data_IF_667087244674
#
_entry.id   IF_667087244674
#
_cell.length_a   1.000
_cell.length_b   1.000
_cell.length_c   1.000
_cell.angle_alpha   90.00
_cell.angle_beta   90.00
_cell.angle_gamma   90.00
#
_symmetry.space_group_name_H-M   'P 1'
#
loop_
_entity.id
_entity.type
_entity.pdbx_description
1 polymer ?
#
# COMPACT_ATOMS: atom_id res chain seq x y z
N UNK A 1 13.54 9.03 15.43
CA UNK A 1 12.11 9.21 14.27
C UNK A 1 12.41 9.42 12.87
N UNK A 2 11.78 8.49 12.21
CA UNK A 2 11.75 8.73 10.92
C UNK A 2 11.12 10.17 10.55
N UNK A 3 11.82 10.64 9.73
CA UNK A 3 11.32 12.43 9.34
C UNK A 3 9.81 12.26 8.18
N UNK A 4 9.67 11.68 7.91
CA UNK A 4 8.79 11.08 6.86
C UNK A 4 7.17 11.58 7.29
N UNK A 5 6.93 11.67 8.36
CA UNK A 5 6.18 12.29 9.03
C UNK A 5 6.31 12.94 10.32
N UNK A 6 5.61 14.13 10.62
CA UNK A 6 5.91 15.04 11.25
C UNK A 6 4.78 15.00 12.18
N UNK A 7 3.46 15.17 12.17
CA UNK A 7 2.20 15.11 13.07
C UNK A 7 1.54 14.10 13.34
N UNK A 8 1.43 13.55 14.86
CA UNK A 8 0.52 12.44 15.02
C UNK A 8 0.55 11.08 14.68
N UNK A 9 2.63 11.15 14.73
CA UNK A 9 2.98 10.22 13.97
C UNK A 9 3.41 9.04 15.00
N UNK A 10 3.50 9.27 16.02
CA UNK A 10 3.68 8.79 17.44
C UNK A 10 2.34 7.78 17.16
N UNK A 11 1.44 8.04 16.93
CA UNK A 11 0.27 7.50 17.33
C UNK A 11 0.02 6.21 16.53
N UNK A 12 0.46 6.22 15.12
CA UNK A 12 0.69 5.25 13.93
C UNK A 12 1.83 4.67 13.19
N UNK A 13 3.12 5.16 13.68
CA UNK A 13 4.44 3.98 13.81
C UNK A 13 4.40 3.46 14.77
N UNK A 14 4.60 2.23 14.36
CA UNK A 14 4.98 1.09 15.15
C UNK A 14 5.87 1.27 16.28
N UNK A 15 6.08 0.93 16.96
CA UNK A 15 6.86 1.88 18.36
C UNK A 15 7.08 0.77 19.49
N UNK A 16 7.88 0.33 20.04
CA UNK A 16 7.76 -0.72 21.38
C UNK A 16 7.24 0.52 22.17
N UNK A 17 7.14 1.44 22.45
CA UNK A 17 7.00 2.79 23.85
C UNK A 17 5.10 2.42 23.34
N UNK A 18 5.05 2.58 22.15
CA UNK A 18 3.24 2.94 22.07
C UNK A 18 2.56 1.64 22.05
N UNK A 19 3.27 1.33 21.38
CA UNK A 19 2.38 -0.52 20.58
C UNK A 19 2.94 -1.59 21.26
N UNK A 20 3.75 -1.68 22.54
CA UNK A 20 4.23 -2.84 23.18
C UNK A 20 4.83 -3.91 21.95
N UNK A 21 5.18 -3.23 20.42
CA UNK A 21 5.73 -4.17 19.05
C UNK A 21 7.07 -3.47 19.12
N UNK A 22 8.29 -4.65 19.03
CA UNK A 22 9.25 -5.11 18.76
C UNK A 22 9.48 -4.78 17.39
N UNK A 23 9.93 -3.54 16.60
CA UNK A 23 9.87 -3.69 15.28
C UNK A 23 11.22 -4.39 14.53
N UNK A 24 12.02 -4.47 15.52
CA UNK A 24 13.45 -5.38 14.93
C UNK A 24 13.41 -6.94 14.70
N UNK A 25 11.81 -7.63 15.14
CA UNK A 25 12.15 -8.36 15.00
C UNK A 25 12.20 -9.77 15.75
N UNK A 26 13.39 -9.09 16.22
CA UNK A 26 14.62 -9.98 17.06
C UNK A 26 14.23 -10.91 18.06
N UNK A 27 12.75 -10.46 18.76
CA UNK A 27 12.43 -11.51 19.86
C UNK A 27 11.13 -12.09 19.47
N UNK A 28 10.83 -12.33 18.20
CA UNK A 28 9.72 -13.34 17.42
C UNK A 28 10.43 -14.54 17.18
N UNK A 29 9.85 -15.74 17.34
CA UNK A 29 10.04 -16.72 16.58
C UNK A 29 9.97 -16.72 14.90
N UNK A 30 11.21 -16.52 14.18
CA UNK A 30 11.11 -16.61 12.64
C UNK A 30 10.03 -17.43 11.84
N UNK A 31 9.41 -18.58 12.66
CA UNK A 31 7.84 -19.33 12.37
C UNK A 31 6.89 -18.80 12.82
N UNK A 32 7.01 -17.81 13.76
CA UNK A 32 5.54 -17.38 15.06
C UNK A 32 4.23 -17.30 13.61
N UNK A 33 3.31 -17.80 13.28
CA UNK A 33 2.16 -17.69 12.29
C UNK A 33 1.18 -17.03 13.31
N UNK A 34 1.09 -16.50 14.38
CA UNK A 34 0.06 -15.98 15.10
C UNK A 34 0.50 -14.91 15.31
N UNK A 35 -0.67 -13.73 15.66
CA UNK A 35 -0.05 -12.84 17.03
C UNK A 35 -0.45 -12.91 18.14
N UNK A 36 -0.26 -14.33 18.27
CA UNK A 36 -0.65 -14.61 20.02
C UNK A 36 0.83 -13.63 21.27
N UNK A 37 0.45 -13.14 22.22
CA UNK A 37 -0.53 -13.42 23.32
C UNK A 37 -2.18 -12.82 22.52
N UNK A 38 -1.63 -12.00 21.52
CA UNK A 38 -3.15 -11.06 20.69
C UNK A 38 -3.24 -11.64 20.00
N UNK A 39 -5.55 -11.58 19.91
CA UNK A 39 -5.79 -11.84 18.96
C UNK A 39 -5.18 -11.44 17.16
N UNK A 40 -5.45 -12.66 16.35
CA UNK A 40 -5.27 -12.23 14.89
C UNK A 40 -6.51 -11.77 14.59
N UNK A 41 -6.22 -10.64 14.29
CA UNK A 41 -7.24 -9.51 13.83
C UNK A 41 -7.04 -9.79 11.94
N UNK A 42 -5.58 -9.96 11.42
CA UNK A 42 -5.58 -10.06 9.84
C UNK A 42 -5.97 -11.91 9.76
N UNK A 43 -6.42 -12.24 8.87
CA UNK A 43 -6.59 -13.86 8.44
C UNK A 43 -5.64 -14.16 7.40
N UNK A 44 -4.94 -15.34 7.51
CA UNK A 44 -3.66 -15.50 7.37
C UNK A 44 -4.05 -16.61 5.55
N UNK A 45 -4.52 -15.14 4.69
CA UNK A 45 -4.22 -15.17 3.77
C UNK A 45 -3.09 -14.60 2.88
N UNK A 46 -2.87 -15.24 1.55
CA UNK A 46 -1.58 -14.04 0.56
C UNK A 46 -2.39 -13.96 -0.72
N UNK A 47 -2.06 -12.56 -1.27
CA UNK A 47 -2.58 -11.89 -2.25
C UNK A 47 -1.50 -11.88 -3.06
N UNK A 48 -1.15 -12.20 -4.24
CA UNK A 48 0.20 -12.80 -5.27
C UNK A 48 -0.65 -11.50 -6.34
N UNK A 49 -0.38 -10.76 -7.07
CA UNK A 49 -1.36 -9.85 -8.54
C UNK A 49 0.23 -9.76 -9.52
N UNK A 50 -0.53 -10.88 -10.65
CA UNK A 50 0.40 -11.01 -11.88
C UNK A 50 -0.53 -10.61 -12.87
N UNK A 51 -0.91 -9.61 -13.04
CA UNK A 51 -0.98 -8.89 -14.28
C UNK A 51 -0.28 -8.14 -15.54
N UNK A 52 -0.85 -8.75 -16.76
CA UNK A 52 -0.05 -8.30 -17.36
C UNK A 52 0.88 -9.61 -18.13
N UNK A 53 0.67 -9.94 -19.90
CA UNK A 53 1.05 -10.82 -20.46
C UNK A 53 2.71 -11.56 -20.36
N UNK A 54 3.69 -10.27 -19.44
CA UNK A 54 4.87 -10.42 -19.11
C UNK A 54 5.40 -11.81 -18.42
N UNK A 55 5.81 -12.42 -18.91
CA UNK A 55 6.46 -13.57 -18.41
C UNK A 55 7.02 -13.26 -17.08
N UNK A 56 6.59 -14.70 -16.26
CA UNK A 56 7.18 -14.65 -14.57
C UNK A 56 8.46 -14.69 -14.87
N UNK A 57 9.29 -13.90 -14.13
CA UNK A 57 10.88 -14.05 -14.09
C UNK A 57 10.92 -15.37 -12.91
N UNK A 58 11.54 -16.56 -13.25
CA UNK A 58 11.91 -17.51 -12.11
C UNK A 58 12.33 -17.00 -10.94
N UNK A 59 12.85 -15.67 -10.92
CA UNK A 59 12.97 -15.03 -9.36
C UNK A 59 12.64 -14.58 -8.88
N UNK A 60 10.68 -14.04 -9.47
CA UNK A 60 9.65 -13.93 -8.97
C UNK A 60 8.82 -15.12 -7.93
N UNK A 61 8.97 -16.19 -8.81
CA UNK A 61 8.51 -17.47 -8.16
C UNK A 61 9.42 -18.07 -6.80
N UNK A 62 10.56 -17.99 -6.90
CA UNK A 62 11.81 -18.08 -5.90
C UNK A 62 11.28 -16.81 -4.94
N UNK A 63 11.02 -15.64 -4.97
CA UNK A 63 10.42 -15.31 -4.44
C UNK A 63 9.33 -14.98 -3.28
N UNK A 64 8.04 -15.55 -4.22
CA UNK A 64 7.09 -15.85 -3.92
C UNK A 64 6.99 -16.92 -3.24
N UNK A 65 8.10 -18.19 -3.56
CA UNK A 65 8.06 -19.94 -2.62
C UNK A 65 8.38 -19.47 -1.36
N UNK A 66 9.63 -17.96 -1.17
CA UNK A 66 10.06 -18.57 0.07
C UNK A 66 8.80 -17.54 0.90
N UNK A 67 7.95 -17.16 1.03
CA UNK A 67 6.98 -16.58 1.48
C UNK A 67 6.01 -17.81 1.93
N UNK A 68 6.00 -18.29 0.95
CA UNK A 68 4.76 -19.75 1.21
C UNK A 68 5.97 -21.11 2.10
N UNK A 69 6.84 -21.08 2.09
CA UNK A 69 7.66 -21.96 2.69
C UNK A 69 7.50 -21.56 4.31
N UNK A 70 7.45 -20.19 4.85
CA UNK A 70 7.70 -19.58 5.72
C UNK A 70 5.87 -19.68 6.52
N UNK A 71 4.98 -19.59 5.43
CA UNK A 71 3.94 -19.65 6.01
C UNK A 71 3.07 -20.96 5.48
N UNK A 72 3.52 -22.03 6.40
CA UNK A 72 2.69 -23.19 6.66
C UNK A 72 0.94 -23.00 6.68
N UNK A 73 0.38 -24.06 5.64
CA UNK A 73 -1.41 -23.33 6.20
C UNK A 73 -2.13 -22.46 5.49
N UNK A 74 -1.29 -20.90 5.32
CA UNK A 74 -1.80 -19.73 5.08
C UNK A 74 -2.63 -19.59 3.76
N UNK A 75 -3.95 -19.69 3.73
CA UNK A 75 -4.37 -19.55 2.21
C UNK A 75 -3.82 -18.35 0.89
N UNK A 76 -3.49 -19.16 -0.18
CA UNK A 76 -2.92 -18.13 -0.91
C UNK A 76 -3.87 -18.12 -2.60
N UNK A 77 -3.91 -16.82 -2.60
CA UNK A 77 -4.20 -16.53 -3.94
C UNK A 77 -3.08 -16.11 -4.68
N UNK A 78 -3.05 -16.21 -6.33
CA UNK A 78 -2.65 -15.83 -7.14
C UNK A 78 -3.61 -14.95 -8.41
N UNK A 79 -3.65 -14.08 -8.07
CA UNK A 79 -4.35 -13.27 -9.58
C UNK A 79 -3.77 -12.57 -10.69
N UNK A 80 -4.45 -13.40 -11.63
CA UNK A 80 -3.84 -12.89 -12.74
C UNK A 80 -4.61 -12.53 -13.95
N UNK A 81 -4.33 -12.44 -15.48
CA UNK A 81 -5.38 -11.91 -16.18
C UNK A 81 -6.19 -13.02 -16.49
N UNK A 82 -6.84 -14.09 -16.10
CA UNK A 82 -7.29 -15.04 -16.02
C UNK A 82 -8.62 -15.35 -15.30
N UNK A 83 -8.14 -14.96 -13.88
CA UNK A 83 -9.52 -15.10 -12.85
C UNK A 83 -10.15 -13.38 -12.37
N UNK A 84 -8.79 -12.76 -12.22
CA UNK A 84 -9.13 -11.06 -11.86
C UNK A 84 -10.49 -10.24 -12.55
N UNK A 85 -10.96 -10.22 -13.51
CA UNK A 85 -11.59 -9.92 -13.95
C UNK A 85 -13.11 -10.18 -13.65
N UNK A 86 -13.11 -11.48 -13.36
CA UNK A 86 -14.09 -12.29 -13.23
C UNK A 86 -14.48 -11.91 -11.66
N UNK A 87 -13.55 -11.75 -11.02
CA UNK A 87 -13.63 -11.27 -9.33
C UNK A 87 -13.80 -9.93 -9.25
N UNK A 88 -13.63 -9.35 -10.25
CA UNK A 88 -13.79 -7.53 -9.92
C UNK A 88 -15.39 -7.58 -10.51
N UNK A 89 -15.76 -8.43 -11.69
CA UNK A 89 -16.93 -8.21 -11.88
C UNK A 89 -18.32 -8.47 -10.76
N UNK A 90 -17.96 -9.33 -10.12
CA UNK A 90 -18.70 -10.05 -9.43
C UNK A 90 -18.53 -9.38 -8.28
N UNK A 91 -17.55 -9.49 -7.66
CA UNK A 91 -17.59 -8.45 -5.84
C UNK A 91 -17.44 -7.14 -6.36
N UNK A 92 -17.08 -6.38 -7.52
CA UNK A 92 -17.01 -4.50 -7.55
C UNK A 92 -18.05 -4.69 -8.74
N UNK A 93 -18.76 -4.63 -9.74
CA UNK A 93 -19.11 -4.25 -10.56
C UNK A 93 -19.36 -2.63 -10.70
N UNK A 94 -19.38 -2.11 -9.79
CA UNK A 94 -19.74 -0.50 -9.89
C UNK A 94 -18.36 0.16 -10.14
N UNK A 95 -17.12 -0.71 -9.93
CA UNK A 95 -15.39 -0.43 -9.96
C UNK A 95 -15.14 -1.41 -11.40
N UNK A 96 -15.63 -2.23 -11.29
CA UNK A 96 -14.92 -3.22 -13.32
C UNK A 96 -15.38 -2.13 -14.12
N UNK A 97 -16.07 -1.20 -14.44
CA UNK A 97 -15.92 -0.57 -15.60
C UNK A 97 -14.82 0.50 -16.12
N UNK A 98 -14.02 0.91 -14.62
CA UNK A 98 -12.97 1.78 -14.06
C UNK A 98 -11.48 1.01 -14.42
N UNK A 99 -11.98 -0.38 -13.42
CA UNK A 99 -11.03 -1.33 -13.33
C UNK A 99 -10.31 -1.87 -15.05
N UNK A 100 -11.08 -2.18 -15.50
CA UNK A 100 -10.88 -2.86 -16.80
C UNK A 100 -10.56 -1.94 -18.02
N UNK A 101 -10.81 -0.80 -17.35
CA UNK A 101 -10.43 0.42 -18.67
C UNK A 101 -8.76 1.10 -18.04
N UNK A 102 -8.34 0.95 -16.86
CA UNK A 102 -6.82 1.93 -16.31
C UNK A 102 -6.13 1.49 -17.87
N UNK A 103 -4.95 2.72 -18.01
CA UNK A 103 -4.55 2.59 -19.12
C UNK A 103 -2.91 1.50 -19.09
N UNK A 104 -2.99 1.08 -17.65
CA UNK A 104 -1.54 0.26 -17.30
C UNK A 104 -2.07 -0.88 -16.39
N UNK A 105 -1.53 -1.63 -17.17
CA UNK A 105 -1.56 -3.07 -15.93
C UNK A 105 -1.05 -2.71 -14.36
N UNK A 106 -0.52 -2.17 -14.22
CA UNK A 106 0.00 -1.74 -12.48
C UNK A 106 -1.17 -0.74 -12.32
N UNK A 107 -1.50 -0.05 -12.74
CA UNK A 107 -3.06 0.52 -12.18
C UNK A 107 -4.28 -0.59 -11.74
N UNK A 108 -4.38 -1.28 -12.92
CA UNK A 108 -5.15 -2.31 -12.44
C UNK A 108 -4.91 -3.45 -11.14
N UNK A 109 -3.55 -4.09 -11.08
CA UNK A 109 -2.81 -4.57 -9.68
C UNK A 109 -3.04 -3.37 -8.94
N UNK A 110 -2.50 -2.48 -8.42
CA UNK A 110 -2.82 -1.18 -7.66
C UNK A 110 -3.75 -1.65 -7.27
N UNK A 111 -5.30 -1.30 -7.96
CA UNK A 111 -6.57 -1.31 -7.16
C UNK A 111 -6.85 -2.35 -6.64
N UNK A 112 -6.96 -4.07 -7.63
CA UNK A 112 -7.26 -5.15 -7.24
C UNK A 112 -6.89 -5.01 -5.95
N UNK A 113 -5.33 -4.99 -5.44
CA UNK A 113 -4.94 -4.88 -4.01
C UNK A 113 -6.20 -4.32 -2.61
N UNK A 114 -6.72 -3.58 -3.13
CA UNK A 114 -7.36 -3.04 -2.10
C UNK A 114 -8.92 -4.02 -2.06
N UNK A 115 -8.83 -4.31 -3.62
CA UNK A 115 -10.25 -4.91 -3.84
C UNK A 115 -10.12 -6.39 -3.06
N UNK A 116 -8.94 -6.87 -2.77
CA UNK A 116 -9.17 -8.42 -2.32
C UNK A 116 -8.37 -7.91 -1.00
N UNK A 117 -7.79 -7.17 -0.43
CA UNK A 117 -7.64 -6.84 1.02
C UNK A 117 -9.05 -6.83 1.59
N UNK A 118 -10.15 -5.81 0.98
CA UNK A 118 -11.43 -5.67 1.46
C UNK A 118 -12.19 -6.83 1.26
N UNK A 119 -12.02 -7.54 0.83
CA UNK A 119 -12.79 -9.37 0.28
C UNK A 119 -12.44 -10.02 1.07
N UNK A 120 -11.11 -10.82 1.13
CA UNK A 120 -10.90 -11.49 2.41
C UNK A 120 -10.06 -10.75 3.16
N UNK A 121 -9.03 -9.75 3.25
CA UNK A 121 -8.44 -9.58 4.59
C UNK A 121 -6.83 -9.71 4.02
N UNK A 122 -6.15 -10.22 4.88
CA UNK A 122 -5.28 -10.62 4.48
C UNK A 122 -3.99 -9.73 3.61
N UNK A 123 -2.92 -10.24 3.44
CA UNK A 123 -1.63 -9.82 3.15
C UNK A 123 -1.79 -9.36 1.55
N UNK A 124 -1.39 -8.87 1.20
CA UNK A 124 -1.05 -8.43 -0.70
C UNK A 124 0.55 -7.67 -0.38
N UNK A 125 0.82 -8.44 -1.66
CA UNK A 125 2.45 -8.64 -1.65
C UNK A 125 3.24 -8.88 -2.91
N UNK A 126 3.84 -7.49 -3.11
CA UNK A 126 4.62 -7.49 -4.38
C UNK A 126 5.20 -8.89 -4.70
N UNK A 127 5.74 -9.02 -5.71
CA UNK A 127 5.93 -10.94 -6.02
C UNK A 127 8.00 -10.37 -6.46
N UNK A 128 8.47 -9.08 -5.67
CA UNK A 128 9.73 -9.28 -5.34
C UNK A 128 10.11 -8.74 -4.22
N UNK A 129 9.34 -9.35 -3.35
CA UNK A 129 9.51 -9.40 -1.32
C UNK A 129 9.83 -10.57 -1.34
N UNK A 130 10.99 -11.10 -1.29
CA UNK A 130 11.54 -12.42 -0.22
C UNK A 130 11.25 -12.48 1.06
N UNK A 131 10.39 -13.28 1.51
CA UNK A 131 9.90 -13.69 2.96
C UNK A 131 11.55 -14.21 4.22
N UNK A 132 11.87 -13.32 5.09
CA UNK A 132 12.90 -13.89 5.91
C UNK A 132 12.05 -14.05 7.18
N UNK A 133 11.30 -14.04 7.55
CA UNK A 133 10.35 -14.18 8.83
C UNK A 133 9.06 -13.93 8.58
N UNK A 134 7.93 -14.99 9.18
CA UNK A 134 6.92 -15.24 9.63
C UNK A 134 5.65 -13.75 9.76
N UNK A 135 4.64 -13.46 9.40
CA UNK A 135 4.22 -12.30 9.54
C UNK A 135 3.28 -12.51 10.83
N UNK A 136 3.16 -13.26 11.33
CA UNK A 136 1.87 -13.39 12.73
C UNK A 136 2.36 -12.39 13.59
N UNK A 137 3.22 -11.76 14.34
CA UNK A 137 3.16 -10.65 14.97
C UNK A 137 2.18 -9.41 14.25
N UNK A 138 2.28 -9.39 13.61
CA UNK A 138 1.69 -7.68 12.94
C UNK A 138 0.67 -8.35 12.50
N UNK A 139 -0.09 -9.80 12.37
CA UNK A 139 -1.58 -9.73 12.61
C UNK A 139 -2.41 -8.96 13.72
N UNK A 140 -1.95 -8.96 14.58
CA UNK A 140 -2.63 -7.65 16.06
C UNK A 140 -2.91 -6.83 15.38
N UNK A 141 -2.93 -6.20 14.43
CA UNK A 141 -3.35 -4.92 13.78
C UNK A 141 -3.75 -4.84 12.20
N UNK A 142 -4.97 -4.10 12.77
CA UNK A 142 -6.12 -4.02 11.60
C UNK A 142 -5.60 -3.83 10.47
N UNK A 143 -4.53 -2.79 10.05
CA UNK A 143 -3.84 -2.71 8.81
C UNK A 143 -2.20 -2.06 8.92
N UNK A 144 -1.82 -2.76 8.62
CA UNK A 144 -0.10 -2.07 8.45
C UNK A 144 0.63 -1.96 6.87
N UNK A 145 1.54 -1.17 6.90
CA UNK A 145 2.09 -1.01 5.84
C UNK A 145 3.62 -0.36 5.86
N UNK A 146 4.53 -0.62 5.10
CA UNK A 146 5.77 0.24 5.17
C UNK A 146 6.57 1.33 4.77
N UNK A 147 6.89 2.24 5.65
CA UNK A 147 6.97 3.61 5.45
C UNK A 147 7.91 4.13 3.96
N UNK A 148 7.07 4.86 3.18
CA UNK A 148 7.72 5.21 1.74
C UNK A 148 8.39 5.96 1.42
N UNK A 149 9.62 6.02 1.05
CA UNK A 149 10.66 7.48 0.53
C UNK A 149 9.73 8.41 -0.70
N UNK A 150 9.99 9.78 -0.53
CA UNK A 150 10.24 10.66 0.53
C UNK A 150 9.15 10.73 1.56
N UNK A 151 8.03 10.55 1.50
CA UNK A 151 6.25 10.33 2.32
C UNK A 151 5.92 9.36 2.06
N UNK A 152 4.67 9.12 3.10
CA UNK A 152 3.77 8.28 2.53
C UNK A 152 3.78 6.96 3.13
N UNK A 153 3.46 6.36 3.00
CA UNK A 153 3.51 4.42 2.80
C UNK A 153 3.67 3.61 1.51
N UNK A 154 4.22 2.02 1.28
CA UNK A 154 4.73 1.38 -0.15
C UNK A 154 3.45 0.69 0.35
N UNK A 155 2.83 0.43 -1.23
CA UNK A 155 1.65 -0.37 -1.50
C UNK A 155 2.15 -1.76 -1.88
N UNK A 156 3.36 -1.92 -1.92
CA UNK A 156 4.04 -3.26 -2.14
C UNK A 156 3.93 -4.13 -0.65
N UNK A 157 3.79 -4.15 0.06
CA UNK A 157 3.43 -4.62 1.45
C UNK A 157 2.35 -4.22 2.21
N UNK A 158 1.15 -4.78 2.47
CA UNK A 158 0.01 -3.97 2.97
C UNK A 158 -0.83 -5.65 3.85
N UNK A 159 -0.96 -5.50 4.93
CA UNK A 159 -1.80 -6.15 5.77
C UNK A 159 -3.12 -5.41 5.96
N UNK A 160 -4.10 -6.52 5.89
CA UNK A 160 -5.46 -5.72 6.41
C UNK A 160 -6.25 -6.96 7.54
N UNK A 161 -7.17 -6.50 8.13
CA UNK A 161 -8.50 -7.44 8.22
C UNK A 161 -9.51 -7.13 7.29
N UNK A 162 -10.44 -8.01 7.25
CA UNK A 162 -11.62 -8.36 6.33
C UNK A 162 -12.33 -6.71 6.45
N UNK A 163 -12.77 -6.65 5.36
CA UNK A 163 -13.56 -5.22 5.62
C UNK A 163 -13.06 -4.30 6.30
N UNK A 164 -11.64 -4.26 6.13
CA UNK A 164 -11.23 -3.02 6.91
C UNK A 164 -11.93 -1.59 6.63
N UNK A 165 -11.84 -0.47 7.26
CA UNK A 165 -12.61 1.01 7.05
C UNK A 165 -12.38 1.63 6.25
N UNK A 166 -10.63 1.60 6.43
CA UNK A 166 -9.30 2.36 5.73
C UNK A 166 -9.38 1.80 4.12
N UNK A 167 -9.35 0.65 3.71
CA UNK A 167 -9.09 -0.21 2.58
C UNK A 167 -10.87 0.23 2.06
N UNK A 168 -11.69 0.43 2.84
CA UNK A 168 -13.70 0.55 2.21
C UNK A 168 -12.91 2.30 1.63
N UNK A 169 -12.44 3.04 2.34
CA UNK A 169 -12.61 4.39 1.48
C UNK A 169 -11.15 4.66 0.85
N UNK A 170 -10.28 3.72 0.51
CA UNK A 170 -9.04 3.76 -0.82
C UNK A 170 -10.38 3.66 -1.98
N UNK A 171 -11.26 2.14 -1.85
CA UNK A 171 -11.72 2.00 -2.94
C UNK A 171 -13.17 3.26 -3.03
N UNK A 172 -13.55 3.33 -1.98
CA UNK A 172 -14.71 4.95 -2.45
C UNK A 172 -14.11 5.78 -3.33
N UNK A 173 -13.08 6.30 -3.23
CA UNK A 173 -11.95 7.37 -3.99
C UNK A 173 -11.71 7.00 -5.42
N UNK A 174 -11.10 5.40 -5.52
CA UNK A 174 -10.93 5.25 -6.82
C UNK A 174 -11.28 5.92 -7.89
N UNK A 175 -12.21 5.74 -7.87
CA UNK A 175 -13.64 6.73 -9.28
C UNK A 175 -12.90 8.38 -9.26
N UNK A 176 -13.18 8.77 -8.16
CA UNK A 176 -12.61 10.28 -8.05
C UNK A 176 -11.21 10.23 -8.19
N UNK A 177 -10.25 9.24 -8.19
CA UNK A 177 -9.17 10.27 -8.55
C UNK A 177 -8.45 9.20 -9.82
N UNK A 178 -9.80 8.62 -10.68
CA UNK A 178 -9.05 7.86 -11.83
C UNK A 178 -8.76 9.61 -13.00
N UNK A 179 -7.46 10.11 -13.04
CA UNK A 179 -7.23 11.58 -13.63
C UNK A 179 -6.39 11.25 -14.58
N UNK A 180 -5.93 11.46 -15.45
CA UNK A 180 -4.87 12.05 -16.48
C UNK A 180 -3.69 12.70 -16.00
N UNK A 181 -3.39 12.89 -14.64
CA UNK A 181 -2.25 13.68 -14.16
C UNK A 181 -1.36 13.61 -15.30
N UNK A 182 -1.25 14.91 -15.12
CA UNK A 182 -0.17 16.02 -15.99
C UNK A 182 0.17 14.98 -17.52
N UNK A 183 -0.90 13.98 -17.91
CA UNK A 183 -0.93 13.48 -19.12
C UNK A 183 0.39 12.52 -19.22
N UNK A 184 1.13 12.17 -18.26
CA UNK A 184 2.24 10.86 -17.86
C UNK A 184 2.24 9.74 -16.89
N UNK A 185 2.65 8.82 -17.50
CA UNK A 185 2.26 7.85 -16.64
C UNK A 185 2.49 7.68 -15.42
N UNK A 186 3.46 8.37 -15.30
CA UNK A 186 4.47 7.74 -13.45
C UNK A 186 3.46 8.40 -12.41
N UNK A 187 3.52 10.26 -12.86
CA UNK A 187 2.28 10.76 -11.89
C UNK A 187 0.49 9.78 -12.24
N UNK A 188 0.37 9.38 -13.26
CA UNK A 188 -1.05 9.40 -13.24
C UNK A 188 -1.08 7.95 -12.63
N UNK A 189 -0.47 6.84 -12.40
CA UNK A 189 -0.41 5.86 -11.64
C UNK A 189 -0.15 6.34 -10.03
N UNK A 190 1.16 7.23 -9.32
CA UNK A 190 0.93 7.24 -8.22
C UNK A 190 0.14 7.52 -7.76
N UNK A 191 -0.85 9.00 -8.31
CA UNK A 191 -1.45 9.60 -7.94
C UNK A 191 -2.95 9.19 -7.84
N UNK A 192 -3.28 8.07 -8.90
CA UNK A 192 -4.72 7.71 -9.11
C UNK A 192 -4.96 6.32 -8.40
N UNK A 193 -3.75 5.53 -8.21
CA UNK A 193 -4.13 3.70 -7.63
C UNK A 193 -2.53 3.45 -6.73
N UNK A 194 -1.66 4.37 -6.96
CA UNK A 194 -0.42 3.71 -6.08
C UNK A 194 -0.31 4.27 -4.88
N UNK A 195 0.93 4.66 -4.41
CA UNK A 195 1.14 4.95 -3.04
C UNK A 195 1.03 6.66 -2.57
N UNK A 196 1.05 7.46 -3.32
CA UNK A 196 0.66 8.48 -3.23
C UNK A 196 -0.57 8.89 -3.00
N UNK A 197 -1.19 8.13 -3.75
CA UNK A 197 -3.17 8.14 -3.29
C UNK A 197 -3.08 7.50 -2.01
N UNK A 198 -2.75 6.07 -1.96
CA UNK A 198 -3.06 5.24 -0.84
C UNK A 198 -2.63 6.36 0.82
N UNK A 199 -1.40 7.05 0.12
CA UNK A 199 -0.90 7.77 1.48
C UNK A 199 -1.40 9.24 1.58
N UNK A 200 -2.13 10.17 0.82
CA UNK A 200 -2.83 11.08 0.70
C UNK A 200 -4.68 10.68 1.57
N UNK A 201 -4.86 9.52 1.09
CA UNK A 201 -5.92 8.80 1.97
C UNK A 201 -5.67 8.62 3.18
N UNK A 202 -4.50 7.90 3.81
CA UNK A 202 -4.32 7.53 5.20
C UNK A 202 -4.22 9.23 6.06
N UNK A 203 -3.28 10.01 5.46
CA UNK A 203 -3.19 11.25 5.87
C UNK A 203 -4.06 12.21 6.04
N UNK A 204 -5.47 12.21 5.24
CA UNK A 204 -6.85 12.44 5.50
C UNK A 204 -7.44 12.10 6.47
N UNK A 205 -6.99 10.89 7.13
CA UNK A 205 -7.82 10.33 8.19
C UNK A 205 -7.92 10.77 9.55
N UNK A 206 -9.20 11.37 10.28
CA UNK A 206 -9.16 11.97 11.62
C UNK A 206 -8.30 11.14 12.75
N UNK A 207 -8.75 9.82 12.71
CA UNK A 207 -7.87 8.97 13.62
C UNK A 207 -7.05 8.03 12.78
N UNK A 208 -5.61 7.84 13.38
CA UNK A 208 -4.67 7.15 12.29
C UNK A 208 -4.08 6.08 12.85
N UNK A 209 -4.65 6.08 14.47
CA UNK A 209 -3.87 5.35 15.87
C UNK A 209 -4.06 3.81 15.29
N UNK A 210 -4.76 3.18 14.45
CA UNK A 210 -5.69 2.04 14.18
C UNK A 210 -5.00 1.65 13.03
N UNK A 211 -4.48 2.68 11.98
CA UNK A 211 -2.95 2.44 10.45
C UNK A 211 -2.10 2.19 10.34
N UNK A 212 -1.51 1.16 11.17
CA UNK A 212 -0.22 0.91 11.03
C UNK A 212 0.91 1.16 10.21
N UNK A 213 1.73 1.48 10.62
CA UNK A 213 2.75 2.19 9.34
C UNK A 213 4.41 1.39 10.42
N UNK A 214 4.95 0.18 9.58
CA UNK A 214 6.21 -0.39 10.41
C UNK A 214 7.28 1.08 9.42
N UNK A 215 8.04 1.10 10.59
CA UNK A 215 9.40 3.10 10.85
C UNK A 215 10.15 2.49 9.85
N UNK A 216 10.40 3.36 8.61
CA UNK A 216 11.80 3.22 7.49
C UNK A 216 12.40 4.32 8.35
N UNK A 217 14.15 4.22 7.84
CA UNK A 217 14.53 3.09 6.91
C UNK A 217 14.55 1.45 6.88
N UNK A 218 14.29 1.42 8.20
CA UNK A 218 14.78 -0.19 8.96
C UNK A 218 13.69 -1.10 8.20
N UNK A 219 12.03 -0.71 7.58
CA UNK A 219 11.33 -1.85 7.20
C UNK A 219 11.00 -0.92 5.76
N UNK A 220 11.58 -0.15 4.99
CA UNK A 220 11.69 0.85 3.78
C UNK A 220 12.12 -0.75 2.78
N UNK A 221 11.10 -0.45 1.78
CA UNK A 221 11.17 -0.78 0.59
C UNK A 221 11.67 -0.16 -0.41
N UNK A 222 12.45 0.48 -0.53
CA UNK A 222 13.04 1.00 -1.60
C UNK A 222 14.68 0.06 -2.69
N UNK A 223 14.06 -0.22 -3.93
CA UNK A 223 15.24 -0.27 -4.79
C UNK A 223 15.87 -1.42 -4.00
N UNK A 224 16.44 -2.25 -4.24
CA UNK A 224 17.50 -3.16 -3.26
C UNK A 224 17.74 -3.19 -2.13
N UNK A 225 16.93 -3.26 -1.08
CA UNK A 225 16.75 -3.79 0.49
C UNK A 225 16.95 -4.53 1.17
N UNK A 226 17.54 -4.99 2.01
CA UNK A 226 16.95 -5.70 3.20
C UNK A 226 16.98 -5.35 5.00
N UNK A 227 15.94 -5.66 4.96
CA UNK A 227 14.76 -5.17 6.10
C UNK A 227 14.62 -6.55 7.05
N UNK A 228 14.43 -6.44 8.32
CA UNK A 228 14.08 -7.35 9.29
C UNK A 228 13.22 -8.69 8.29
N UNK A 229 11.92 -8.02 8.23
CA UNK A 229 10.67 -9.40 7.34
C UNK A 229 11.36 -9.58 6.17
N UNK A 230 11.82 -8.70 5.13
CA UNK A 230 11.95 -8.85 3.93
C UNK A 230 13.21 -8.61 3.21
N UNK A 231 13.82 -9.36 2.09
CA UNK A 231 14.59 -8.86 1.15
C UNK A 231 13.95 -8.41 0.05
N UNK A 232 14.18 -7.13 -0.25
CA UNK A 232 13.70 -6.00 -1.92
C UNK A 232 13.96 -6.28 -2.76
N UNK A 233 14.15 -6.87 -4.20
CA UNK A 233 14.99 -6.98 -4.91
C UNK A 233 14.50 -5.67 -5.96
N UNK A 234 13.77 -4.81 -5.78
CA UNK A 234 13.84 -3.19 -6.78
C UNK A 234 13.29 -3.71 -7.96
N UNK A 235 12.64 -4.85 -8.47
CA UNK A 235 12.17 -5.52 -9.73
C UNK A 235 10.87 -4.49 -10.27
N UNK A 236 10.54 -3.44 -9.36
CA UNK A 236 9.31 -2.73 -10.16
C UNK A 236 9.88 -1.91 -10.59
N UNK A 237 9.06 -1.56 -12.11
CA UNK A 237 9.21 -1.18 -13.44
C UNK A 237 9.29 1.01 -12.15
N UNK A 238 8.80 0.99 -11.20
CA UNK A 238 9.04 2.15 -10.40
C UNK A 238 10.24 2.68 -10.25
N UNK A 239 11.52 2.05 -10.18
CA UNK A 239 13.11 2.04 -9.93
C UNK A 239 13.67 2.00 -11.28
N UNK A 240 12.91 2.49 -12.56
CA UNK A 240 14.07 3.11 -13.86
C UNK A 240 14.39 4.68 -13.50
N UNK A 241 15.34 4.30 -13.90
CA UNK A 241 16.30 6.01 -14.43
C UNK A 241 15.19 7.09 -14.61
N UNK A 242 14.62 7.12 -15.42
CA UNK A 242 13.00 8.13 -15.65
C UNK A 242 12.41 8.20 -14.60
N UNK A 243 11.70 6.82 -13.97
CA UNK A 243 11.27 7.34 -12.77
C UNK A 243 11.86 8.05 -11.23
N UNK A 244 13.01 8.30 -11.31
CA UNK A 244 14.26 8.59 -10.71
C UNK A 244 14.20 10.26 -10.74
N UNK A 245 14.16 10.35 -11.84
CA UNK A 245 14.36 11.99 -12.35
C UNK A 245 12.90 12.37 -12.42
N UNK A 246 11.81 11.92 -12.38
CA UNK A 246 10.42 12.53 -12.05
C UNK A 246 10.33 12.97 -10.23
N UNK A 247 10.76 11.81 -9.71
CA UNK A 247 10.65 11.83 -8.32
C UNK A 247 11.55 13.08 -7.70
N UNK A 248 12.79 13.26 -8.57
CA UNK A 248 13.79 14.70 -7.72
C UNK A 248 12.76 15.83 -8.60
N UNK A 249 12.22 15.79 -9.90
CA UNK A 249 12.11 16.97 -10.49
C UNK A 249 10.41 17.34 -9.55
N UNK A 250 9.71 16.31 -9.39
CA UNK A 250 8.51 16.50 -9.17
C UNK A 250 8.41 16.91 -7.19
N UNK A 251 9.49 16.34 -6.95
CA UNK A 251 10.01 17.26 -5.19
C UNK A 251 10.03 18.84 -5.48
N UNK A 252 10.63 19.07 -6.10
CA UNK A 252 10.70 21.00 -6.12
C UNK A 252 9.51 21.51 -6.76
N UNK A 253 8.52 20.74 -7.42
CA UNK A 253 7.42 21.35 -8.01
C UNK A 253 5.97 21.10 -7.43
N UNK A 254 6.01 20.04 -7.13
CA UNK A 254 5.41 19.26 -6.22
C UNK A 254 4.85 20.36 -5.06
N UNK A 255 5.57 20.54 -3.95
CA UNK A 255 5.30 21.09 -2.66
C UNK A 255 4.69 22.57 -2.91
N UNK A 256 5.01 23.20 -4.32
CA UNK A 256 4.12 24.35 -4.76
C UNK A 256 2.47 23.69 -5.20
N UNK A 257 2.72 22.95 -5.59
CA UNK A 257 1.83 22.34 -6.80
C UNK A 257 0.54 22.06 -5.60
N UNK A 258 0.50 21.16 -4.64
CA UNK A 258 0.06 20.77 -3.28
C UNK A 258 -0.29 21.79 -2.48
N UNK A 259 0.67 22.83 -2.10
CA UNK A 259 0.22 23.94 -1.63
C UNK A 259 -0.96 24.68 -1.92
N UNK A 260 -0.59 25.11 -3.26
CA UNK A 260 -1.43 25.90 -4.20
C UNK A 260 -2.93 25.38 -4.57
N UNK A 261 -2.77 23.82 -4.99
CA UNK A 261 -4.16 22.62 -5.01
C UNK A 261 -4.94 23.29 -3.79
N UNK A 262 -4.13 23.25 -2.81
CA UNK A 262 -4.95 22.85 -1.55
C UNK A 262 -5.26 24.07 -1.02
N UNK A 263 -4.79 25.02 -1.04
CA UNK A 263 -4.74 26.19 -0.87
C UNK A 263 -6.57 27.07 -1.67
N UNK A 264 -6.28 26.24 -2.84
CA UNK A 264 -7.58 26.90 -4.19
C UNK A 264 -8.82 26.32 -3.50
N UNK A 265 -8.90 24.79 -3.51
CA UNK A 265 -9.76 23.81 -2.57
C UNK A 265 -10.27 24.47 -1.33
N UNK A 266 -9.22 24.58 -0.28
CA UNK A 266 -9.84 25.31 0.77
C UNK A 266 -10.40 26.96 0.53
N UNK A 267 -9.88 28.10 -0.70
CA UNK A 267 -10.56 29.32 -0.65
C UNK A 267 -11.69 28.80 -1.43
N UNK A 268 -12.10 27.84 -2.09
CA UNK A 268 -13.14 27.28 -2.89
C UNK A 268 -14.68 26.78 -1.92
N UNK A 269 -13.97 26.26 -0.76
CA UNK A 269 -14.87 25.71 0.16
C UNK A 269 -15.23 26.80 1.15
N UNK A 270 -14.43 28.05 1.39
CA UNK A 270 -14.77 28.95 2.30
C UNK A 270 -15.28 29.73 1.57
N UNK A 271 -15.71 30.17 0.30
CA UNK A 271 -16.27 31.01 -0.87
C UNK A 271 -17.83 29.93 -0.69
N UNK A 272 -18.20 28.95 -0.71
CA UNK A 272 -19.77 28.11 -0.56
C UNK A 272 -20.25 28.24 0.62
N UNK A 273 -19.21 28.06 1.78
CA UNK A 273 -20.05 28.22 3.57
C UNK A 273 -19.99 29.27 3.85
N UNK A 274 -19.52 30.33 2.88
CA UNK A 274 -19.77 31.86 3.42
C UNK A 274 -19.80 32.83 2.42
N UNK A 275 -21.02 32.25 1.85
CA UNK A 275 -21.36 33.71 0.82
C UNK A 275 -21.45 34.68 1.21
N UNK A 276 -20.94 35.49 0.34
CA UNK A 276 -21.06 37.62 1.06
C UNK A 276 -22.75 38.09 1.54
N UNK A 277 -23.16 37.96 2.02
CA UNK A 277 -24.21 38.21 2.49
C UNK A 277 -23.75 39.92 1.80
N UNK A 278 -24.83 40.48 0.86
CA UNK A 278 -24.52 41.54 0.56
C UNK A 278 -25.72 42.55 1.27
#
# INVERSE_FOLDING_TARGET
>A
MSRIWRAGAEEFVLSKAHDDFDITFIGYDKRQLSAAPHPDIVPPVFHHIALGKHRWKNRWQETRQSCLDIHPGWEVHLWTDENAPDFVRERFPELFGIWNNYPYHIDRADALRYMVLFEFGGVAIDMDLKCKRALGPLRRFGFVAPAAQPTGFSIAFMMAGRRNPFILEILRNLMAYNRPWLRMPDPTIMLGTGCHFASFMHAAQVNRSSLKILPGPMHGLRGRATTPIFDHFGSSPRHSPEARLLVTLGYRSSLVLFVSVGVVLVLRLRRRVFPRRL
#
